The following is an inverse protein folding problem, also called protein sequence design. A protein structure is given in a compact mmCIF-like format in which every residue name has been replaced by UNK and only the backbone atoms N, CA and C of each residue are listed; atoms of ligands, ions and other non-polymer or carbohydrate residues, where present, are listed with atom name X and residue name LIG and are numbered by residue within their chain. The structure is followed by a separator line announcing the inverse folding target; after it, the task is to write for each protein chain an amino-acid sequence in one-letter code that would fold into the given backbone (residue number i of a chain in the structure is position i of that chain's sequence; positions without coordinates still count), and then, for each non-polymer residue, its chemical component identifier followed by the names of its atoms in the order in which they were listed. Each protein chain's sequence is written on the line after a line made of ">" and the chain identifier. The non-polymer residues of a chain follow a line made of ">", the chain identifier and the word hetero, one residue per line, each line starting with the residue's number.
data_IF_793502945750
#
_entry.id   IF_793502945750
#
_cell.length_a   1.000
_cell.length_b   1.000
_cell.length_c   1.000
_cell.angle_alpha   90.00
_cell.angle_beta   90.00
_cell.angle_gamma   90.00
#
_symmetry.space_group_name_H-M   'P 1'
#
loop_
_entity.id
_entity.type
_entity.pdbx_description
1 polymer ?
#
# COMPACT_ATOMS: atom_id res chain seq x y z
N UNK A 1 6.75 5.39 5.37
CA UNK A 1 6.98 4.21 5.33
C UNK A 1 5.56 3.55 6.84
N UNK A 2 4.81 2.32 6.72
CA UNK A 2 3.81 1.99 7.54
C UNK A 2 4.20 2.79 9.12
N UNK A 3 5.38 2.51 9.40
CA UNK A 3 6.16 3.70 10.09
C UNK A 3 5.30 4.50 10.79
N UNK A 4 4.60 5.61 9.93
CA UNK A 4 4.21 6.64 10.20
C UNK A 4 2.21 6.83 10.85
N UNK A 5 2.13 5.62 10.73
CA UNK A 5 0.28 5.88 10.79
C UNK A 5 0.49 5.48 12.31
N UNK A 6 0.88 5.44 13.42
CA UNK A 6 0.08 5.20 14.81
C UNK A 6 0.77 6.75 15.03
N UNK A 7 1.89 7.50 14.69
CA UNK A 7 2.79 8.51 14.75
C UNK A 7 1.64 9.75 14.43
N UNK A 8 1.08 9.48 13.07
CA UNK A 8 0.55 10.66 12.28
C UNK A 8 -0.96 10.94 13.67
N UNK A 9 -1.32 9.63 13.64
CA UNK A 9 -3.02 9.26 14.26
C UNK A 9 -3.07 10.04 15.38
N UNK A 10 -1.65 9.91 16.84
CA UNK A 10 -1.12 10.29 17.66
C UNK A 10 -1.25 12.25 18.05
N UNK A 11 -0.61 12.63 16.81
CA UNK A 11 -0.06 13.93 16.50
C UNK A 11 -2.15 14.14 15.86
N UNK A 12 -3.00 13.71 15.20
CA UNK A 12 -4.00 14.12 15.33
C UNK A 12 -5.02 13.95 16.53
N UNK A 13 -4.45 13.26 17.44
CA UNK A 13 -5.37 13.33 18.90
C UNK A 13 -6.14 11.82 18.66
N UNK A 14 -5.97 11.11 18.26
CA UNK A 14 -6.34 9.63 18.16
C UNK A 14 -5.78 8.82 18.95
N UNK A 15 -6.35 7.85 19.94
CA UNK A 15 -5.49 7.02 20.96
C UNK A 15 -5.17 5.70 20.24
N UNK A 16 -4.28 5.90 20.79
CA UNK A 16 -3.58 4.70 19.58
C UNK A 16 -2.68 3.87 20.53
N UNK A 17 -2.83 2.45 20.46
CA UNK A 17 -1.73 1.55 21.28
C UNK A 17 -0.47 1.73 20.43
N UNK A 18 0.72 1.79 21.47
CA UNK A 18 1.81 1.36 20.56
C UNK A 18 1.86 0.36 20.10
N UNK A 19 1.59 -1.17 20.22
CA UNK A 19 1.65 -2.91 19.79
C UNK A 19 0.42 -3.48 20.09
N UNK A 20 0.46 -4.38 19.20
CA UNK A 20 1.04 -4.83 17.93
C UNK A 20 1.13 -3.93 16.66
N UNK A 21 2.02 -3.58 16.37
CA UNK A 21 2.34 -2.24 15.42
C UNK A 21 1.66 -2.23 14.07
N UNK A 22 1.65 -3.68 13.37
CA UNK A 22 1.04 -3.90 11.71
C UNK A 22 -0.93 -3.89 12.12
N UNK A 23 -1.00 -4.69 12.88
CA UNK A 23 -2.33 -4.78 13.31
C UNK A 23 -3.26 -3.35 14.01
N UNK A 24 -2.47 -2.37 14.62
CA UNK A 24 -2.72 -1.02 14.85
C UNK A 24 -2.87 -0.14 13.26
N UNK A 25 -2.02 -0.37 12.82
CA UNK A 25 -1.72 0.47 11.83
C UNK A 25 -2.69 0.15 10.82
N UNK A 26 -2.95 -1.01 10.99
CA UNK A 26 -4.23 -1.64 9.70
C UNK A 26 -5.29 -1.13 10.03
N UNK A 27 -5.73 -1.77 11.52
CA UNK A 27 -6.90 -1.25 11.99
C UNK A 27 -7.54 0.28 11.93
N UNK A 28 -6.20 1.24 12.36
CA UNK A 28 -6.37 2.40 12.06
C UNK A 28 -7.03 3.13 10.80
N UNK A 29 -6.00 3.13 9.96
CA UNK A 29 -6.56 3.54 8.44
C UNK A 29 -7.87 2.38 7.70
N UNK A 30 -8.00 1.33 8.38
CA UNK A 30 -9.34 0.67 7.29
C UNK A 30 -10.98 1.31 8.42
N UNK A 31 -10.57 1.41 10.05
CA UNK A 31 -11.48 2.51 10.53
C UNK A 31 -11.39 4.24 9.85
N UNK A 32 -10.45 4.61 9.68
CA UNK A 32 -10.20 5.67 8.80
C UNK A 32 -10.76 5.74 7.49
N UNK A 33 -11.07 4.63 6.72
CA UNK A 33 -11.55 4.33 5.32
C UNK A 33 -12.84 4.02 5.30
N UNK A 34 -13.42 3.41 6.82
CA UNK A 34 -15.19 3.36 6.47
C UNK A 34 -15.80 3.87 8.02
N UNK A 35 -15.92 3.71 8.86
CA UNK A 35 -16.91 4.59 9.90
C UNK A 35 -15.82 6.08 10.61
N UNK A 36 -14.93 6.18 10.41
CA UNK A 36 -14.54 7.13 10.53
C UNK A 36 -14.09 8.29 9.77
N UNK A 37 -14.64 7.73 8.47
CA UNK A 37 -14.64 9.18 7.63
C UNK A 37 -15.68 10.03 8.19
N UNK A 38 -16.52 10.20 8.79
CA UNK A 38 -16.90 11.38 9.72
C UNK A 38 -16.31 12.22 10.54
N UNK A 39 -14.78 11.93 11.14
CA UNK A 39 -14.15 12.64 11.79
C UNK A 39 -13.10 12.85 11.07
N UNK A 40 -12.78 14.58 11.36
CA UNK A 40 -11.78 15.05 10.37
C UNK A 40 -10.37 14.76 10.77
N UNK A 41 -10.01 13.86 11.77
CA UNK A 41 -8.86 13.61 12.21
C UNK A 41 -8.50 12.21 11.37
N UNK A 42 -9.69 11.59 10.96
CA UNK A 42 -9.53 10.42 10.37
C UNK A 42 -8.70 10.63 8.85
N UNK A 43 -9.75 11.63 8.45
CA UNK A 43 -9.79 12.04 7.27
C UNK A 43 -8.09 12.95 6.66
N UNK A 44 -7.78 13.28 7.85
CA UNK A 44 -6.44 14.13 8.10
C UNK A 44 -5.22 12.93 8.38
N UNK A 45 -5.39 11.65 8.93
CA UNK A 45 -4.63 10.54 8.86
C UNK A 45 -4.72 9.73 7.43
N UNK A 46 -5.46 9.90 7.11
CA UNK A 46 -5.60 9.17 5.19
C UNK A 46 -4.56 10.36 4.30
N UNK A 47 -4.88 11.69 4.34
CA UNK A 47 -4.40 12.50 3.39
C UNK A 47 -2.71 12.61 3.96
N UNK A 48 -2.76 12.79 4.92
CA UNK A 48 -1.13 12.74 5.35
C UNK A 48 -0.59 11.37 5.36
N UNK A 49 -1.26 10.38 5.70
CA UNK A 49 -0.34 9.06 5.06
C UNK A 49 -0.50 9.15 3.34
N UNK A 50 -1.38 9.09 2.71
CA UNK A 50 -1.14 9.35 1.35
C UNK A 50 -0.12 9.97 0.82
N UNK A 51 0.14 11.40 1.19
CA UNK A 51 1.15 12.12 0.56
C UNK A 51 2.48 11.38 0.90
N UNK A 52 2.34 10.97 1.95
CA UNK A 52 4.00 9.94 2.59
C UNK A 52 4.43 9.06 1.42
N UNK A 53 2.77 7.91 1.29
CA UNK A 53 3.00 7.25 0.42
C UNK A 53 3.61 7.67 -1.29
N UNK A 54 3.09 8.71 -1.55
CA UNK A 54 3.16 9.61 -2.88
C UNK A 54 4.68 9.57 -3.13
N UNK A 55 5.16 10.42 -1.78
CA UNK A 55 7.01 11.00 -2.04
C UNK A 55 7.79 9.57 -2.36
N UNK A 56 6.81 8.47 -1.70
CA UNK A 56 8.02 7.14 -1.48
C UNK A 56 7.89 6.94 -3.52
N UNK A 57 6.55 6.79 -3.84
CA UNK A 57 6.26 6.18 -5.01
C UNK A 57 6.74 7.18 -6.51
N UNK A 58 6.92 8.52 -5.98
CA UNK A 58 7.60 9.18 -7.01
C UNK A 58 8.58 9.01 -7.58
N UNK A 59 9.53 8.65 -6.75
CA UNK A 59 11.00 8.10 -6.78
C UNK A 59 10.90 6.52 -7.82
N UNK A 60 10.42 6.23 -7.41
CA UNK A 60 10.22 4.66 -8.54
C UNK A 60 9.71 5.12 -9.50
N UNK A 61 8.74 6.09 -9.80
CA UNK A 61 8.21 6.59 -10.78
C UNK A 61 9.14 7.58 -11.78
N UNK A 62 9.88 8.23 -10.92
CA UNK A 62 10.97 8.88 -11.94
C UNK A 62 12.15 8.26 -12.40
N UNK A 63 12.67 6.99 -12.00
CA UNK A 63 13.73 5.91 -12.50
C UNK A 63 12.53 4.68 -13.27
N UNK A 64 11.33 4.39 -13.40
CA UNK A 64 11.31 3.33 -13.83
C UNK A 64 10.32 3.26 -14.93
N UNK A 65 9.22 4.78 -14.62
CA UNK A 65 8.10 5.36 -15.34
C UNK A 65 7.15 4.39 -15.82
N UNK A 66 6.21 3.91 -15.04
CA UNK A 66 5.87 2.42 -15.00
C UNK A 66 4.19 2.85 -15.35
N UNK A 67 3.37 2.20 -16.43
CA UNK A 67 2.18 2.94 -16.58
C UNK A 67 1.19 2.29 -15.28
N UNK A 68 1.71 1.57 -14.60
CA UNK A 68 0.54 1.12 -13.43
C UNK A 68 1.44 0.62 -12.04
N UNK A 69 0.71 0.91 -10.73
CA UNK A 69 1.81 0.55 -9.96
C UNK A 69 0.28 -0.12 -8.79
N UNK A 70 0.69 -1.33 -8.42
CA UNK A 70 -0.12 -2.30 -7.49
C UNK A 70 -0.08 -1.90 -6.30
N UNK A 71 -0.34 -1.40 -5.25
CA UNK A 71 -0.49 -1.29 -4.08
C UNK A 71 -1.03 -2.58 -3.17
N UNK A 72 0.14 -3.27 -2.47
CA UNK A 72 -0.28 -4.53 -1.61
C UNK A 72 0.46 -4.09 -0.32
N UNK A 73 0.00 -5.22 0.85
CA UNK A 73 0.28 -5.26 1.89
C UNK A 73 -0.65 -4.53 2.79
N UNK A 74 -0.90 -5.61 4.15
CA UNK A 74 -1.97 -5.42 4.99
C UNK A 74 -2.48 -3.76 5.11
N UNK A 75 -1.02 -2.95 5.54
CA UNK A 75 -1.85 -1.09 6.14
C UNK A 75 -2.33 -0.87 4.54
N UNK A 76 -1.62 -0.92 3.25
CA UNK A 76 -2.32 -0.44 1.96
C UNK A 76 -3.99 -0.90 2.04
N UNK A 77 -3.81 -2.17 1.49
CA UNK A 77 -5.32 -2.62 1.64
C UNK A 77 -6.52 -2.13 2.17
N UNK A 78 -5.82 -2.29 3.82
CA UNK A 78 -6.91 -1.62 4.82
C UNK A 78 -6.77 -0.44 4.56
N UNK A 79 -6.21 0.56 4.28
CA UNK A 79 -7.02 1.49 3.92
C UNK A 79 -7.94 1.88 2.76
N UNK A 80 -8.08 1.08 1.99
CA UNK A 80 -8.86 0.37 0.79
C UNK A 80 -8.76 1.96 -0.52
N UNK A 81 -10.12 1.80 -1.22
CA UNK A 81 -10.22 2.59 -2.49
C UNK A 81 -10.17 4.69 -1.92
N UNK A 82 -10.32 4.83 -0.33
CA UNK A 82 -10.35 5.96 -0.09
C UNK A 82 -8.64 6.25 0.33
N UNK A 83 -7.97 5.51 0.60
CA UNK A 83 -6.19 5.94 0.59
C UNK A 83 -5.66 5.76 -0.43
N UNK A 84 -6.42 4.71 -1.96
CA UNK A 84 -5.73 4.83 -2.63
C UNK A 84 -5.98 5.74 -3.83
N UNK A 85 -7.13 6.33 -3.74
CA UNK A 85 -7.62 7.63 -4.29
C UNK A 85 -6.75 9.44 -3.90
N UNK A 86 -6.47 9.13 -2.49
CA UNK A 86 -6.01 9.83 -2.02
C UNK A 86 -4.46 9.99 -2.28
N UNK A 87 -3.77 8.70 -2.61
CA UNK A 87 -2.49 8.31 -2.81
C UNK A 87 -2.60 8.53 -4.58
N UNK A 88 -3.49 8.52 -5.02
CA UNK A 88 -3.10 8.85 -6.73
C UNK A 88 -3.13 10.13 -6.68
N UNK A 89 -4.00 11.32 -6.26
CA UNK A 89 -4.41 12.59 -6.30
C UNK A 89 -2.74 12.96 -5.95
N UNK A 90 -2.15 12.81 -4.65
CA UNK A 90 -1.34 13.18 -4.49
C UNK A 90 0.26 13.07 -4.96
N UNK A 91 0.19 11.53 -5.83
CA UNK A 91 1.04 11.05 -6.79
C UNK A 91 1.29 12.26 -7.29
N UNK A 92 -0.27 12.29 -8.57
CA UNK A 92 -0.23 13.46 -9.39
C UNK A 92 0.06 14.95 -9.58
N UNK A 93 0.68 15.08 -8.68
CA UNK A 93 1.26 16.40 -7.97
C UNK A 93 2.91 16.53 -7.96
N UNK A 94 2.95 15.20 -8.18
CA UNK A 94 4.69 14.98 -7.72
C UNK A 94 5.15 14.22 -8.99
N UNK A 95 4.52 13.43 -10.38
CA UNK A 95 5.05 12.82 -10.97
C UNK A 95 4.05 13.13 -12.11
N UNK A 96 5.00 13.60 -13.20
CA UNK A 96 4.56 14.16 -14.68
C UNK A 96 3.43 12.79 -15.78
N UNK A 97 4.06 11.94 -15.44
CA UNK A 97 3.52 10.81 -16.09
C UNK A 97 2.30 9.78 -15.53
N UNK A 98 2.30 10.06 -14.29
CA UNK A 98 0.83 9.71 -13.59
C UNK A 98 0.13 8.77 -13.83
N UNK A 99 1.24 7.45 -13.25
CA UNK A 99 1.14 6.26 -13.20
C UNK A 99 -0.35 5.65 -12.62
N UNK A 100 -1.42 4.82 -13.08
CA UNK A 100 -2.39 4.29 -12.59
C UNK A 100 -2.36 3.42 -11.15
N UNK A 101 -2.69 3.88 -10.27
CA UNK A 101 -2.59 3.66 -9.12
C UNK A 101 -3.92 2.19 -8.88
N UNK A 102 -3.56 0.66 -8.45
CA UNK A 102 -4.59 -0.20 -7.73
C UNK A 102 -4.62 -0.59 -7.06
N UNK A 103 -5.08 -1.25 -6.04
CA UNK A 103 -5.27 -2.38 -5.08
C UNK A 103 -5.07 -3.54 -5.49
N UNK A 104 -4.02 -4.44 -5.01
CA UNK A 104 -3.76 -5.72 -5.24
C UNK A 104 -5.64 -6.88 -4.97
N UNK A 105 -5.35 -7.80 -5.91
CA UNK A 105 -6.63 -8.21 -6.16
C UNK A 105 -6.20 -9.73 -4.89
N UNK A 106 -4.79 -9.75 -4.72
CA UNK A 106 -4.76 -11.19 -3.76
C UNK A 106 -4.49 -10.97 -2.45
N UNK A 107 -5.40 -10.54 -1.47
CA UNK A 107 -5.23 -9.88 -0.19
C UNK A 107 -4.67 -11.37 0.91
N UNK A 108 -4.25 -12.15 0.58
CA UNK A 108 -3.71 -13.17 1.48
C UNK A 108 -2.55 -13.79 0.88
N UNK A 109 -0.84 -13.70 1.72
CA UNK A 109 0.17 -14.71 1.29
C UNK A 109 0.77 -14.16 -0.16
N UNK A 110 0.42 -12.97 -0.74
CA UNK A 110 0.99 -13.29 -2.01
C UNK A 110 2.20 -13.41 -2.18
N UNK A 111 3.05 -13.36 -1.24
CA UNK A 111 4.36 -13.41 -1.19
C UNK A 111 4.75 -14.87 -1.33
N UNK A 112 3.98 -15.81 0.03
CA UNK A 112 4.17 -17.29 -0.05
C UNK A 112 3.69 -17.49 -1.81
N UNK A 113 2.48 -17.51 -1.83
CA UNK A 113 2.25 -17.84 -3.08
C UNK A 113 2.88 -17.56 -4.66
N UNK A 114 3.18 -16.06 -4.38
CA UNK A 114 4.69 -16.11 -5.66
C UNK A 114 6.33 -17.11 -5.66
N UNK A 115 6.62 -17.40 -4.53
CA UNK A 115 7.01 -18.28 -3.79
C UNK A 115 6.93 -19.28 -4.60
N UNK A 116 5.98 -20.05 -4.50
CA UNK A 116 5.44 -21.40 -4.66
C UNK A 116 5.07 -21.45 -6.38
N UNK A 117 4.62 -20.33 -6.77
CA UNK A 117 4.76 -20.48 -8.40
C UNK A 117 6.35 -20.51 -8.83
N UNK A 118 7.06 -19.53 -8.47
CA UNK A 118 8.03 -19.17 -8.54
C UNK A 118 9.29 -20.94 -8.90
N UNK A 119 8.68 -21.34 -7.58
CA UNK A 119 9.07 -22.69 -7.52
C UNK A 119 8.96 -23.80 -8.48
N UNK A 120 7.73 -23.51 -8.75
CA UNK A 120 6.74 -24.73 -9.52
C UNK A 120 7.51 -24.19 -11.09
N UNK A 121 7.75 -22.95 -11.73
CA UNK A 121 8.08 -22.85 -13.08
C UNK A 121 9.48 -23.06 -13.19
N UNK A 122 10.23 -22.81 -12.02
CA UNK A 122 12.06 -23.60 -11.83
C UNK A 122 11.96 -25.09 -11.98
N UNK A 123 11.08 -26.02 -11.42
CA UNK A 123 10.90 -27.15 -11.43
C UNK A 123 10.58 -27.48 -12.89
N UNK A 124 9.68 -26.62 -13.62
CA UNK A 124 9.30 -27.43 -14.90
C UNK A 124 10.67 -26.73 -15.79
N UNK A 125 10.91 -26.13 -16.00
CA UNK A 125 12.18 -26.26 -16.65
C UNK A 125 13.67 -26.66 -16.62
N UNK A 126 13.55 -27.13 -15.10
CA UNK A 126 14.74 -28.64 -15.14
C UNK A 126 14.65 -29.46 -15.42
N UNK A 127 12.89 -29.89 -15.37
CA UNK A 127 12.55 -31.45 -15.77
C UNK A 127 12.00 -31.30 -17.53
N UNK A 128 11.67 -30.26 -17.84
CA UNK A 128 11.03 -30.02 -19.38
C UNK A 128 12.02 -29.76 -20.29
N UNK A 129 13.15 -28.90 -19.81
CA UNK A 129 13.91 -28.13 -20.76
C UNK A 129 14.40 -29.51 -21.62
N UNK A 130 13.78 -29.08 -22.99
CA UNK A 130 14.35 -30.31 -23.87
C UNK A 130 15.32 -29.55 -24.86
N UNK A 131 16.15 -28.74 -24.78
CA UNK A 131 17.58 -28.63 -24.92
C UNK A 131 18.83 -29.05 -24.76
N UNK A 132 18.93 -30.32 -24.56
CA UNK A 132 19.64 -30.97 -24.24
C UNK A 132 19.73 -32.11 -25.11
#
# INVERSE_FOLDING_TARGET
>A
GVQSVPRIARALGIDTPEQPYVPVASGLLAHAAGDGAGDPRYTALLDQYAERVAIGLSSVVAVLDPELIVLSGEVLVAGGEPLRARTQSALADLAASRPRLVLTAVPRRPVLRGALESALAATRDEVFDTSR
#
